data_IF_391100187907
#
_entry.id   IF_391100187907
#
_cell.length_a   1.000
_cell.length_b   1.000
_cell.length_c   1.000
_cell.angle_alpha   90.00
_cell.angle_beta   90.00
_cell.angle_gamma   90.00
#
_symmetry.space_group_name_H-M   'P 1'
#
loop_
_entity.id
_entity.type
_entity.pdbx_description
1 polymer ?
#
# COMPACT_ATOMS: atom_id res chain seq x y z
N UNK A 1 -9.20 -63.21 4.83
CA UNK A 1 -8.37 -62.04 5.72
C UNK A 1 -7.32 -61.92 5.58
N UNK A 2 -6.61 -60.65 4.85
CA UNK A 2 -5.48 -59.89 4.51
C UNK A 2 -5.01 -59.75 5.15
N UNK A 3 -3.43 -60.37 5.21
CA UNK A 3 -2.56 -60.18 6.26
C UNK A 3 -1.76 -58.92 5.86
N UNK A 4 -2.08 -57.87 6.66
CA UNK A 4 -1.11 -56.87 6.53
C UNK A 4 0.24 -57.02 7.03
N UNK A 5 1.39 -56.93 5.98
CA UNK A 5 2.53 -56.82 6.48
C UNK A 5 2.77 -55.43 7.35
N UNK A 6 3.06 -55.81 8.74
CA UNK A 6 3.51 -54.88 9.40
C UNK A 6 5.12 -54.45 9.38
N UNK A 7 5.86 -55.14 8.39
CA UNK A 7 7.37 -54.50 8.35
C UNK A 7 7.88 -52.95 8.05
N UNK A 8 7.04 -52.45 7.69
CA UNK A 8 7.16 -51.12 7.16
C UNK A 8 6.50 -50.13 7.72
N UNK A 9 6.08 -50.31 8.63
CA UNK A 9 5.30 -49.46 9.63
C UNK A 9 6.14 -49.59 10.94
N UNK A 10 6.34 -47.78 11.64
CA UNK A 10 7.39 -47.60 12.78
C UNK A 10 6.33 -48.30 13.79
N UNK A 11 6.80 -48.52 14.55
CA UNK A 11 6.14 -49.51 16.28
C UNK A 11 6.43 -48.73 17.00
N UNK A 12 7.16 -47.34 17.01
CA UNK A 12 7.33 -46.87 18.30
C UNK A 12 7.33 -45.33 17.72
N UNK A 13 6.42 -44.26 18.45
CA UNK A 13 6.07 -42.64 18.36
C UNK A 13 8.04 -42.25 18.42
N UNK A 14 7.51 -41.16 17.24
CA UNK A 14 8.97 -40.24 16.62
C UNK A 14 9.14 -39.35 17.31
N UNK A 15 10.34 -39.05 18.26
CA UNK A 15 10.50 -37.89 19.11
C UNK A 15 10.28 -36.80 18.42
N UNK A 16 9.58 -35.61 19.30
CA UNK A 16 9.38 -34.30 18.92
C UNK A 16 10.62 -33.57 17.92
N UNK A 17 10.27 -33.22 16.83
CA UNK A 17 11.61 -32.28 15.94
C UNK A 17 11.08 -30.98 15.69
N UNK A 18 12.32 -29.64 16.07
CA UNK A 18 11.87 -28.29 15.99
C UNK A 18 11.19 -28.33 14.77
N UNK A 19 10.45 -27.11 14.21
CA UNK A 19 10.57 -27.20 13.11
C UNK A 19 11.19 -26.96 12.22
N UNK A 20 10.92 -27.09 10.58
CA UNK A 20 12.40 -27.19 9.89
C UNK A 20 13.07 -25.55 9.66
N UNK A 21 14.51 -25.49 9.98
CA UNK A 21 14.95 -23.73 9.87
C UNK A 21 14.29 -23.44 8.97
N UNK A 22 13.58 -22.41 8.49
CA UNK A 22 13.42 -21.37 7.02
C UNK A 22 12.22 -21.68 7.12
N UNK A 23 11.15 -21.80 7.61
CA UNK A 23 9.68 -22.24 7.58
C UNK A 23 8.96 -21.07 8.19
N UNK A 24 9.70 -20.19 8.82
CA UNK A 24 8.86 -19.25 10.02
C UNK A 24 9.92 -18.11 9.65
N UNK A 25 9.06 -16.75 9.85
CA UNK A 25 9.46 -15.20 9.15
C UNK A 25 9.30 -14.86 8.29
N UNK A 26 9.83 -13.33 7.95
CA UNK A 26 9.73 -12.48 7.21
C UNK A 26 9.95 -13.13 5.82
N UNK A 27 11.07 -13.73 5.94
CA UNK A 27 11.90 -14.57 4.87
C UNK A 27 11.08 -15.49 4.00
N UNK A 28 10.76 -16.67 4.95
CA UNK A 28 9.52 -17.69 4.76
C UNK A 28 8.33 -17.12 4.24
N UNK A 29 8.01 -15.94 4.31
CA UNK A 29 6.52 -15.09 3.96
C UNK A 29 6.65 -15.02 2.70
N UNK A 30 8.09 -14.31 2.62
CA UNK A 30 8.34 -13.43 1.10
C UNK A 30 8.60 -15.04 0.15
N UNK A 31 9.44 -15.49 0.57
CA UNK A 31 10.03 -17.15 -0.19
C UNK A 31 8.32 -17.73 -0.95
N UNK A 32 7.26 -17.60 0.35
CA UNK A 32 6.11 -18.62 -0.04
C UNK A 32 5.08 -17.67 -0.57
N UNK A 33 5.25 -16.61 -0.91
CA UNK A 33 4.18 -15.37 -1.36
C UNK A 33 4.54 -14.52 -2.51
N UNK A 34 5.70 -14.39 -2.73
CA UNK A 34 6.24 -13.67 -3.79
C UNK A 34 7.36 -13.83 -4.71
N UNK A 35 8.11 -15.36 -4.18
CA UNK A 35 9.05 -15.63 -5.14
C UNK A 35 8.54 -17.45 -5.30
N UNK A 36 7.78 -17.86 -5.04
CA UNK A 36 7.08 -19.32 -5.28
C UNK A 36 7.05 -20.08 -6.18
N UNK A 37 6.62 -19.32 -7.27
CA UNK A 37 6.89 -19.87 -8.79
C UNK A 37 7.61 -18.88 -9.76
N UNK A 38 8.29 -19.39 -10.72
CA UNK A 38 8.70 -18.66 -12.05
C UNK A 38 8.04 -17.18 -12.19
N UNK A 39 6.66 -17.27 -12.53
CA UNK A 39 5.83 -16.71 -12.62
C UNK A 39 6.03 -15.60 -11.85
N UNK A 40 5.34 -15.68 -10.16
CA UNK A 40 5.35 -15.03 -9.41
C UNK A 40 6.31 -14.18 -9.10
N UNK A 41 7.85 -14.77 -9.49
CA UNK A 41 8.74 -14.12 -9.47
C UNK A 41 9.27 -12.87 -10.12
N UNK A 42 8.37 -12.96 -11.54
CA UNK A 42 8.50 -12.23 -12.78
C UNK A 42 7.38 -11.30 -12.07
N UNK A 43 6.37 -11.29 -11.74
CA UNK A 43 5.19 -10.22 -11.74
C UNK A 43 5.66 -9.33 -10.49
N UNK A 44 6.60 -9.88 -8.79
CA UNK A 44 6.99 -9.39 -7.85
C UNK A 44 8.08 -8.49 -8.44
N UNK A 45 9.08 -8.65 -9.54
CA UNK A 45 10.12 -8.33 -9.73
C UNK A 45 9.58 -6.46 -10.31
N UNK A 46 8.52 -7.14 -11.72
CA UNK A 46 7.95 -5.92 -12.35
C UNK A 46 7.16 -5.07 -11.78
N UNK A 47 6.44 -5.36 -10.26
CA UNK A 47 5.96 -4.70 -9.34
C UNK A 47 6.82 -3.65 -8.57
N UNK A 48 7.80 -4.49 -8.30
CA UNK A 48 8.74 -3.38 -7.50
C UNK A 48 9.36 -2.47 -8.46
N UNK A 49 9.61 -3.24 -9.73
CA UNK A 49 10.30 -2.27 -10.47
C UNK A 49 9.25 -0.93 -11.23
N UNK A 50 8.13 -1.01 -11.11
CA UNK A 50 6.93 -0.34 -11.42
C UNK A 50 6.58 0.35 -10.38
N UNK A 51 6.77 -0.28 -9.57
CA UNK A 51 6.83 0.89 -7.89
C UNK A 51 7.78 1.80 -7.38
N UNK A 52 9.11 1.74 -7.91
CA UNK A 52 10.16 2.05 -7.81
C UNK A 52 10.40 3.21 -8.80
N UNK A 53 9.75 3.09 -9.88
CA UNK A 53 9.57 4.07 -10.63
C UNK A 53 8.16 5.45 -10.39
N UNK A 54 7.01 5.01 -10.14
CA UNK A 54 6.54 5.67 -9.97
C UNK A 54 6.35 6.54 -7.95
N UNK A 55 6.80 5.67 -7.30
CA UNK A 55 6.78 6.16 -5.37
C UNK A 55 8.02 7.80 -5.81
N UNK A 56 8.89 7.69 -6.69
CA UNK A 56 9.48 9.23 -6.79
C UNK A 56 8.77 10.75 -6.89
N UNK A 57 8.14 10.10 -8.17
CA UNK A 57 7.19 10.94 -8.53
C UNK A 57 6.13 11.71 -8.46
N UNK A 58 5.26 10.19 -7.27
CA UNK A 58 4.30 10.58 -6.26
C UNK A 58 4.66 11.21 -4.99
N UNK A 59 5.58 11.29 -4.69
CA UNK A 59 6.86 11.87 -3.36
C UNK A 59 6.87 13.32 -3.99
N UNK A 60 7.30 13.81 -4.80
CA UNK A 60 7.83 14.57 -5.42
C UNK A 60 6.47 15.71 -5.54
N UNK A 61 5.47 15.09 -6.08
CA UNK A 61 4.25 15.60 -6.38
C UNK A 61 3.41 15.95 -4.87
N UNK A 62 3.37 15.20 -4.14
CA UNK A 62 2.92 15.18 -2.75
C UNK A 62 3.29 15.67 -1.49
N UNK A 63 4.69 15.97 -1.80
CA UNK A 63 5.27 16.15 0.08
C UNK A 63 6.40 17.18 -1.00
N UNK A 64 7.37 17.61 -2.00
CA UNK A 64 8.26 18.45 -2.31
C UNK A 64 7.69 19.90 -2.62
N UNK A 65 7.23 19.18 -4.03
CA UNK A 65 6.12 20.32 -4.75
C UNK A 65 4.71 20.96 -4.11
N UNK A 66 4.56 20.43 -3.12
CA UNK A 66 2.95 20.50 -2.25
C UNK A 66 2.72 21.75 -1.32
N UNK A 67 2.00 22.49 -1.76
CA UNK A 67 1.57 23.67 -0.96
C UNK A 67 0.62 23.12 0.15
N UNK A 68 1.01 23.36 1.45
CA UNK A 68 0.90 22.76 2.69
C UNK A 68 -0.38 23.66 3.33
N UNK A 69 -0.24 25.01 3.24
CA UNK A 69 -1.11 26.04 3.60
C UNK A 69 -1.67 27.53 2.64
N UNK A 70 -2.26 27.83 2.70
CA UNK A 70 -2.64 29.08 2.39
C UNK A 70 -4.27 29.34 2.57
N UNK A 71 -4.89 30.74 1.77
CA UNK A 71 -5.84 31.60 2.44
C UNK A 71 -6.68 31.22 1.32
N UNK A 72 -6.55 30.18 0.55
CA UNK A 72 -7.97 30.29 -0.58
C UNK A 72 -6.76 29.12 -1.86
N UNK A 73 -7.23 28.84 -3.19
CA UNK A 73 -7.28 28.10 -3.85
C UNK A 73 -6.36 28.37 -4.87
N UNK A 74 -6.00 29.98 -4.86
CA UNK A 74 -5.29 31.09 -5.74
C UNK A 74 -3.70 30.19 -5.76
N UNK A 75 -3.38 29.87 -4.23
CA UNK A 75 -2.03 29.75 -3.99
C UNK A 75 -1.69 28.49 -4.53
N UNK A 76 -2.75 27.23 -5.40
CA UNK A 76 -2.48 26.10 -5.63
C UNK A 76 -3.06 25.91 -7.46
N UNK A 77 -3.62 27.21 -7.84
CA UNK A 77 -3.49 27.05 -8.90
C UNK A 77 -2.53 28.06 -9.93
N UNK A 78 -2.02 27.39 -11.08
CA UNK A 78 -1.57 28.18 -12.14
C UNK A 78 -1.53 29.65 -12.30
N UNK A 79 -0.28 30.58 -13.14
CA UNK A 79 -1.07 31.97 -13.38
C UNK A 79 -2.17 31.88 -14.71
N UNK A 80 -1.66 30.63 -15.72
CA UNK A 80 -2.37 30.74 -16.25
C UNK A 80 -4.18 30.46 -16.05
N UNK A 81 -4.45 29.58 -14.77
CA UNK A 81 -5.49 29.44 -13.56
C UNK A 81 -5.97 30.56 -12.77
N UNK A 82 -5.21 31.77 -13.25
CA UNK A 82 -5.62 32.83 -12.01
C UNK A 82 -5.06 32.86 -10.53
N UNK A 83 -3.97 31.73 -10.47
CA UNK A 83 -3.35 31.87 -9.21
C UNK A 83 -1.84 32.39 -9.78
N UNK A 84 -1.13 31.76 -8.31
CA UNK A 84 0.56 32.64 -8.23
C UNK A 84 1.51 31.30 -8.46
N UNK A 85 1.17 30.01 -9.09
CA UNK A 85 1.72 28.97 -9.59
C UNK A 85 2.40 29.03 -11.18
N UNK A 86 3.72 28.80 -11.04
CA UNK A 86 3.85 29.13 -12.35
C UNK A 86 3.38 28.11 -13.54
N UNK A 87 3.29 28.23 -14.81
CA UNK A 87 2.75 28.06 -16.15
C UNK A 87 3.60 26.28 -15.85
N UNK A 88 2.81 24.99 -15.74
CA UNK A 88 3.64 23.66 -15.97
C UNK A 88 4.04 23.40 -14.65
N UNK A 89 3.52 23.78 -13.53
CA UNK A 89 3.90 23.59 -11.86
C UNK A 89 2.41 22.88 -11.52
N UNK A 90 3.13 21.29 -11.19
CA UNK A 90 2.29 20.63 -10.53
C UNK A 90 2.36 20.04 -9.54
N UNK A 91 1.50 20.16 -8.41
CA UNK A 91 1.93 19.60 -6.97
C UNK A 91 0.18 19.59 -6.23
N UNK A 92 0.58 18.73 -4.91
CA UNK A 92 -0.69 18.63 -3.87
C UNK A 92 -0.77 19.89 -3.69
N UNK A 93 -2.01 19.88 -3.46
CA UNK A 93 -2.62 21.62 -2.64
C UNK A 93 -3.28 20.66 -1.25
N UNK A 94 -2.45 20.69 -0.51
CA UNK A 94 -2.89 20.20 1.30
C UNK A 94 -4.05 21.55 1.63
N UNK A 95 -3.73 22.72 1.36
CA UNK A 95 -4.26 24.02 2.16
C UNK A 95 -6.16 23.53 1.54
N UNK A 96 -6.47 23.06 0.33
CA UNK A 96 -7.50 22.76 -0.19
C UNK A 96 -7.90 21.44 0.28
N UNK A 97 -6.84 20.34 0.92
CA UNK A 97 -7.36 19.59 1.47
C UNK A 97 -7.92 19.83 2.63
N UNK A 98 -7.32 20.17 3.82
CA UNK A 98 -8.03 20.74 5.13
C UNK A 98 -8.65 21.30 5.03
N UNK A 99 -9.10 22.14 4.39
CA UNK A 99 -10.28 23.09 3.94
C UNK A 99 -11.80 22.22 3.79
N UNK A 100 -11.41 21.44 2.81
CA UNK A 100 -12.36 20.81 2.66
C UNK A 100 -12.62 19.03 3.14
N UNK A 101 -11.48 18.65 3.97
CA UNK A 101 -11.21 17.68 4.93
C UNK A 101 -13.21 17.07 5.27
N UNK A 102 -13.71 17.83 6.12
CA UNK A 102 -14.96 17.49 6.37
C UNK A 102 -15.71 17.07 5.25
N UNK A 103 -15.62 18.22 3.82
CA UNK A 103 -16.82 17.31 2.83
C UNK A 103 -15.99 15.83 2.57
N UNK A 104 -14.91 15.89 2.65
CA UNK A 104 -14.12 14.09 2.14
C UNK A 104 -15.04 12.91 3.43
N UNK A 105 -15.04 13.50 4.37
CA UNK A 105 -15.68 12.14 4.93
C UNK A 105 -16.57 11.96 5.49
N UNK A 106 -17.60 13.41 5.51
CA UNK A 106 -19.15 13.56 5.64
C UNK A 106 -20.00 13.58 4.62
N UNK A 107 -18.99 13.37 3.11
CA UNK A 107 -19.89 13.93 1.71
C UNK A 107 -20.62 15.48 1.81
N UNK A 108 -21.84 14.96 1.26
CA UNK A 108 -22.60 16.74 1.43
C UNK A 108 -23.26 17.05 2.68
N UNK A 109 -23.04 15.98 3.79
CA UNK A 109 -24.11 16.35 4.76
C UNK A 109 -23.69 17.82 5.18
N UNK A 110 -24.48 18.53 5.83
CA UNK A 110 -24.07 19.82 6.09
C UNK A 110 -23.93 19.51 7.74
N UNK A 111 -23.49 20.30 8.73
CA UNK A 111 -22.53 19.86 10.31
C UNK A 111 -23.44 19.31 11.07
N UNK A 112 -24.49 19.70 11.36
CA UNK A 112 -26.13 18.89 11.60
C UNK A 112 -26.59 17.92 11.55
N UNK A 113 -25.70 17.50 10.22
CA UNK A 113 -26.12 16.25 9.91
C UNK A 113 -25.03 15.09 9.90
N UNK A 114 -23.77 15.55 10.04
CA UNK A 114 -22.95 14.69 9.93
C UNK A 114 -23.26 13.20 11.03
N UNK A 115 -23.85 13.05 12.14
CA UNK A 115 -24.06 12.16 12.52
C UNK A 115 -24.83 10.72 12.18
N UNK A 116 -25.35 11.10 10.72
CA UNK A 116 -25.85 9.99 10.42
C UNK A 116 -25.00 8.81 9.19
N UNK A 117 -23.78 9.46 8.59
CA UNK A 117 -22.74 8.41 8.72
C UNK A 117 -21.80 7.56 8.98
N UNK A 118 -22.01 7.94 10.55
CA UNK A 118 -21.12 7.11 11.74
C UNK A 118 -21.57 5.87 12.08
#
# INVERSE_FOLDING_TARGET
>A
MQEHDMSWVRTEMTLAQPAPPGERGAYAWVRKNLTASVGDTILTILGIALVAWILPQVINWAFINAVWTGPDRTVCATVSQGGIQPDGWTGACWAFVNAKFGQFMFGTYHIEERWRPI
#
